data_IF_633657884077
#
_entry.id   IF_633657884077
#
_cell.length_a   1.000
_cell.length_b   1.000
_cell.length_c   1.000
_cell.angle_alpha   90.00
_cell.angle_beta   90.00
_cell.angle_gamma   90.00
#
_symmetry.space_group_name_H-M   'P 1'
#
loop_
_entity.id
_entity.type
_entity.pdbx_description
1 polymer ?
#
# COMPACT_ATOMS: atom_id res chain seq x y z
N UNK A 1 -22.65 7.01 13.18
CA UNK A 1 -21.56 6.93 11.53
C UNK A 1 -22.68 6.08 10.39
N UNK A 2 -23.08 6.96 9.23
CA UNK A 2 -23.96 5.74 8.46
C UNK A 2 -23.55 5.12 7.51
N UNK A 3 -23.79 3.71 7.50
CA UNK A 3 -22.53 2.90 6.47
C UNK A 3 -22.63 3.27 5.13
N UNK A 4 -21.64 3.85 4.68
CA UNK A 4 -21.62 3.92 3.06
C UNK A 4 -22.18 2.61 1.81
N UNK A 5 -23.22 3.53 1.09
CA UNK A 5 -24.19 2.78 0.48
C UNK A 5 -23.46 2.40 -1.18
N UNK A 6 -23.44 1.50 -2.00
CA UNK A 6 -23.07 1.82 -3.01
C UNK A 6 -23.74 2.44 -4.25
N UNK A 7 -22.77 3.78 -5.00
CA UNK A 7 -23.89 4.11 -6.02
C UNK A 7 -23.62 3.76 -7.22
N UNK A 8 -24.31 3.75 -8.34
CA UNK A 8 -24.11 3.45 -9.92
C UNK A 8 -23.35 4.73 -10.29
N UNK A 9 -22.15 4.20 -11.02
CA UNK A 9 -21.49 5.37 -11.78
C UNK A 9 -22.36 5.96 -13.25
N UNK A 10 -23.47 4.73 -13.90
CA UNK A 10 -23.92 4.93 -14.95
C UNK A 10 -22.71 4.19 -16.09
N UNK A 11 -21.22 3.76 -15.98
CA UNK A 11 -20.65 3.65 -17.15
C UNK A 11 -19.59 2.18 -16.14
N UNK A 12 -19.30 1.47 -17.10
CA UNK A 12 -17.99 0.79 -16.29
C UNK A 12 -16.43 1.44 -16.67
N UNK A 13 -16.12 0.91 -15.73
CA UNK A 13 -14.51 1.17 -15.44
C UNK A 13 -13.63 -0.11 -15.68
N UNK A 14 -12.92 0.23 -16.57
CA UNK A 14 -11.62 -0.99 -16.96
C UNK A 14 -10.76 -0.48 -15.95
N UNK A 15 -9.89 -1.50 -15.18
CA UNK A 15 -8.93 -1.38 -14.72
C UNK A 15 -7.91 -2.63 -15.31
N UNK A 16 -6.28 -2.32 -15.05
CA UNK A 16 -5.54 -3.05 -15.19
C UNK A 16 -4.86 -2.95 -13.82
N UNK A 17 -5.27 -4.25 -13.02
CA UNK A 17 -4.29 -4.92 -11.78
C UNK A 17 -3.45 -5.11 -11.83
N UNK A 18 -1.83 -3.94 -11.33
CA UNK A 18 -0.38 -4.83 -11.39
C UNK A 18 -0.49 -6.03 -11.56
N UNK A 19 -1.32 -7.55 -11.51
CA UNK A 19 -0.90 -8.20 -12.10
C UNK A 19 -1.01 -8.64 -13.28
N UNK A 20 -1.94 -7.76 -13.83
CA UNK A 20 -2.25 -7.56 -15.52
C UNK A 20 -3.69 -8.31 -15.60
N UNK A 21 -4.42 -8.51 -14.42
CA UNK A 21 -6.07 -8.92 -14.21
C UNK A 21 -6.27 -7.81 -14.85
N UNK A 22 -7.86 -8.09 -15.40
CA UNK A 22 -8.56 -6.66 -15.46
C UNK A 22 -9.85 -6.98 -14.63
N UNK A 23 -10.35 -5.56 -14.29
CA UNK A 23 -11.32 -5.48 -13.67
C UNK A 23 -12.45 -4.66 -14.20
N UNK A 24 -13.50 -4.70 -14.01
CA UNK A 24 -14.45 -4.06 -14.49
C UNK A 24 -15.21 -3.32 -13.36
N UNK A 25 -16.02 -1.99 -12.65
CA UNK A 25 -16.12 -1.94 -11.61
C UNK A 25 -17.67 -0.18 -12.42
N UNK A 26 -18.47 -0.54 -12.30
CA UNK A 26 -19.82 -0.09 -12.38
C UNK A 26 -20.34 0.83 -11.59
N UNK A 27 -19.70 1.00 -9.79
CA UNK A 27 -20.22 1.35 -8.46
C UNK A 27 -19.73 2.06 -7.98
N UNK A 28 -19.67 2.70 -6.81
CA UNK A 28 -18.74 3.79 -5.89
C UNK A 28 -18.92 3.23 -4.25
N UNK A 29 -18.55 3.80 -4.00
CA UNK A 29 -19.03 3.73 -2.51
C UNK A 29 -18.70 5.81 -2.47
N UNK A 30 -19.31 6.10 -2.39
CA UNK A 30 -19.30 7.86 -1.64
C UNK A 30 -19.38 8.18 -0.58
N UNK A 31 -18.90 9.12 -0.11
CA UNK A 31 -18.71 9.58 1.22
C UNK A 31 -17.99 8.85 2.40
N UNK A 32 -17.34 8.32 2.14
CA UNK A 32 -16.00 7.11 3.03
C UNK A 32 -15.50 8.44 3.57
N UNK A 33 -15.17 8.29 4.65
CA UNK A 33 -14.06 8.93 5.74
C UNK A 33 -12.82 8.37 5.92
N UNK A 34 -11.24 8.84 5.35
CA UNK A 34 -10.20 8.47 5.69
C UNK A 34 -9.66 8.93 7.41
N UNK A 35 -9.18 8.41 8.12
CA UNK A 35 -9.01 8.74 8.90
C UNK A 35 -7.59 8.78 9.06
N UNK A 36 -6.92 10.15 9.11
CA UNK A 36 -5.70 9.66 9.39
C UNK A 36 -4.94 10.73 10.16
N UNK A 37 -4.60 10.30 11.34
CA UNK A 37 -3.90 11.38 12.52
C UNK A 37 -5.19 12.12 13.16
N UNK A 38 -5.99 11.58 13.40
CA UNK A 38 -7.15 11.75 13.89
C UNK A 38 -8.05 13.01 13.53
N UNK A 39 -7.44 13.25 11.69
CA UNK A 39 -8.04 14.07 10.77
C UNK A 39 -8.77 13.37 9.77
N UNK A 40 -10.32 13.63 9.92
CA UNK A 40 -11.24 12.83 8.82
C UNK A 40 -11.02 14.07 7.66
N UNK A 41 -10.56 12.87 6.61
CA UNK A 41 -10.66 13.15 5.35
C UNK A 41 -11.84 12.36 4.36
N UNK A 42 -12.59 13.20 3.64
CA UNK A 42 -13.82 12.27 2.64
C UNK A 42 -12.88 11.95 1.28
N UNK A 43 -13.42 10.60 0.92
CA UNK A 43 -13.13 9.69 -0.15
C UNK A 43 -14.38 9.16 -1.12
N UNK A 44 -13.87 9.40 -2.10
CA UNK A 44 -15.14 8.56 -2.94
C UNK A 44 -14.13 6.91 -3.51
N UNK A 45 -15.13 5.43 -3.04
CA UNK A 45 -13.76 4.49 -2.43
C UNK A 45 -14.26 3.56 -3.84
N UNK A 46 -13.51 3.03 -4.75
CA UNK A 46 -13.82 2.04 -5.85
C UNK A 46 -13.75 0.29 -5.12
N UNK A 47 -14.85 -0.15 -5.68
CA UNK A 47 -14.79 -1.62 -4.70
C UNK A 47 -13.73 -2.69 -5.60
N UNK A 48 -13.16 -2.84 -4.82
CA UNK A 48 -12.15 -4.15 -5.74
C UNK A 48 -12.17 -5.38 -4.70
N UNK A 49 -12.02 -6.56 -5.81
CA UNK A 49 -11.38 -7.55 -4.62
C UNK A 49 -9.85 -7.93 -4.77
N UNK A 50 -9.02 -6.72 -3.91
CA UNK A 50 -7.94 -6.73 -3.51
C UNK A 50 -7.01 -7.58 -2.35
N UNK A 51 -6.60 -8.28 -2.70
CA UNK A 51 -5.58 -9.41 -1.38
C UNK A 51 -5.02 -8.79 -0.39
N UNK A 52 -4.03 -7.71 -1.01
CA UNK A 52 -2.86 -7.26 -0.37
C UNK A 52 -2.74 -6.18 0.17
N UNK A 53 -3.98 -5.14 0.25
CA UNK A 53 -4.10 -3.79 0.60
C UNK A 53 -5.75 -3.31 0.70
N UNK A 54 -5.90 -2.88 2.15
CA UNK A 54 -7.33 -2.29 2.69
C UNK A 54 -7.99 -1.44 1.55
N UNK A 55 -7.06 -0.64 1.17
CA UNK A 55 -7.17 0.94 0.27
C UNK A 55 -6.45 0.88 -0.25
N UNK A 56 -6.61 1.64 -1.51
CA UNK A 56 -5.35 2.15 -2.25
C UNK A 56 -5.76 3.65 -2.75
N UNK A 57 -5.32 4.41 -2.52
CA UNK A 57 -5.28 5.75 -2.48
C UNK A 57 -4.36 6.34 -3.72
N UNK A 58 -5.53 7.09 -4.96
CA UNK A 58 -5.33 7.12 -6.40
C UNK A 58 -4.40 8.94 -6.00
N UNK A 59 -4.09 8.72 -7.25
CA UNK A 59 -3.28 10.33 -7.60
C UNK A 59 -4.09 11.45 -7.20
N UNK A 60 -5.80 11.27 -7.83
CA UNK A 60 -6.68 12.33 -7.76
C UNK A 60 -7.05 12.77 -6.02
N UNK A 61 -7.07 11.53 -5.01
CA UNK A 61 -7.59 11.67 -3.66
C UNK A 61 -6.45 12.10 -3.12
N UNK A 62 -4.75 11.92 -3.35
CA UNK A 62 -3.71 12.95 -2.89
C UNK A 62 -3.82 14.21 -3.46
N UNK A 63 -4.32 14.29 -4.44
CA UNK A 63 -3.89 15.91 -5.23
C UNK A 63 -5.21 16.49 -4.57
N UNK A 64 -6.41 16.08 -4.21
CA UNK A 64 -7.26 17.06 -3.66
C UNK A 64 -6.94 17.51 -1.83
N UNK A 65 -6.51 16.62 -1.33
CA UNK A 65 -5.94 16.84 -0.18
C UNK A 65 -4.40 17.15 -0.26
N UNK A 66 -3.82 17.71 -1.01
CA UNK A 66 -2.29 18.81 -1.53
C UNK A 66 -1.60 17.68 -0.69
N UNK A 67 -1.32 16.48 -1.18
CA UNK A 67 -0.62 15.55 -0.45
C UNK A 67 1.02 16.14 -0.94
N UNK A 68 1.93 15.80 0.03
CA UNK A 68 3.32 16.02 -0.04
C UNK A 68 4.38 14.52 -0.04
N UNK A 69 4.66 14.12 -1.26
CA UNK A 69 5.06 12.49 -0.39
C UNK A 69 6.90 12.84 -0.26
N UNK A 70 7.18 12.93 0.83
CA UNK A 70 8.30 12.66 0.86
C UNK A 70 9.34 10.70 1.00
N UNK A 71 9.55 10.91 -0.37
CA UNK A 71 9.79 9.39 -0.15
C UNK A 71 11.43 8.92 0.21
N UNK A 72 11.99 9.46 1.19
CA UNK A 72 13.02 9.48 1.77
C UNK A 72 12.97 8.79 3.26
N UNK A 73 12.16 10.04 3.87
CA UNK A 73 11.47 10.01 4.97
C UNK A 73 10.45 8.97 4.90
N UNK A 74 9.65 8.68 4.12
CA UNK A 74 8.23 7.45 3.75
C UNK A 74 7.37 7.81 4.67
N UNK A 75 7.28 9.55 4.22
CA UNK A 75 5.85 9.92 5.07
C UNK A 75 5.11 10.56 3.82
N UNK A 76 4.03 10.85 4.29
CA UNK A 76 2.77 11.80 3.44
C UNK A 76 2.46 12.59 4.39
N UNK A 77 3.04 14.25 4.29
CA UNK A 77 2.29 15.39 4.76
C UNK A 77 0.68 15.59 3.79
N UNK A 78 -0.26 15.93 4.61
CA UNK A 78 -1.20 16.42 3.91
C UNK A 78 -1.63 18.02 4.44
N UNK A 79 -1.89 18.91 3.11
CA UNK A 79 -1.85 20.35 3.57
C UNK A 79 -3.24 20.77 3.16
N UNK A 80 -4.41 20.24 3.22
CA UNK A 80 -5.50 20.68 3.14
C UNK A 80 -5.96 22.00 3.65
N UNK A 81 -6.48 22.52 2.83
CA UNK A 81 -7.22 23.73 3.45
C UNK A 81 -8.57 23.74 4.03
N UNK A 82 -8.07 23.98 5.14
CA UNK A 82 -9.39 24.61 6.64
C UNK A 82 -9.66 22.94 7.56
N UNK A 83 -8.18 22.23 7.10
CA UNK A 83 -8.32 20.88 8.18
C UNK A 83 -6.55 21.32 8.42
N UNK A 84 -6.07 20.86 9.95
CA UNK A 84 -4.92 20.37 10.61
C UNK A 84 -4.57 19.83 9.84
N UNK A 85 -2.79 20.27 9.11
CA UNK A 85 -2.01 18.99 8.83
C UNK A 85 -1.80 18.01 9.43
N UNK A 86 -1.60 16.88 8.32
CA UNK A 86 -1.42 15.63 9.03
C UNK A 86 -0.28 14.81 8.64
N UNK A 87 0.44 13.90 9.42
CA UNK A 87 1.66 14.00 8.39
C UNK A 87 1.34 12.24 9.15
N UNK A 88 1.09 11.05 7.87
CA UNK A 88 1.22 9.68 8.20
C UNK A 88 2.75 9.51 7.81
N UNK A 89 3.73 8.37 8.48
CA UNK A 89 4.50 8.15 8.42
C UNK A 89 4.74 6.52 8.63
N UNK A 90 5.00 5.74 7.43
CA UNK A 90 5.26 5.06 7.11
C UNK A 90 6.08 3.93 8.19
N UNK A 91 5.67 2.53 7.81
CA UNK A 91 6.14 1.97 8.90
C UNK A 91 8.41 2.00 8.43
N UNK A 92 8.66 2.85 8.85
CA UNK A 92 10.10 2.30 8.74
C UNK A 92 10.61 1.65 9.90
N UNK A 93 11.25 0.38 9.36
CA UNK A 93 11.99 -0.23 9.65
C UNK A 93 13.39 0.48 9.86
N UNK A 94 13.64 0.69 11.52
CA UNK A 94 14.78 1.67 11.79
C UNK A 94 16.16 1.28 11.21
N UNK A 95 15.84 -0.35 10.99
CA UNK A 95 16.85 -0.84 10.09
C UNK A 95 17.33 -0.58 8.94
N UNK A 96 18.55 -0.14 8.51
CA UNK A 96 18.90 0.27 6.76
C UNK A 96 19.29 -1.21 7.08
N UNK A 97 18.48 -2.47 6.31
CA UNK A 97 18.77 -3.41 6.15
C UNK A 97 19.65 -3.77 5.15
N UNK A 98 21.37 -4.30 5.89
CA UNK A 98 22.49 -4.44 5.29
C UNK A 98 22.50 -4.79 4.01
N UNK A 99 21.59 -4.54 3.17
CA UNK A 99 21.17 -4.28 1.74
C UNK A 99 22.77 -3.88 1.36
N UNK A 100 23.57 -4.15 0.69
CA UNK A 100 24.83 -3.80 0.25
C UNK A 100 24.58 -3.95 -1.28
N UNK A 101 24.53 -3.18 -2.36
CA UNK A 101 24.92 -3.64 -4.01
C UNK A 101 25.99 -4.38 -3.91
N UNK A 102 25.81 -5.19 -5.45
CA UNK A 102 26.27 -6.22 -5.63
C UNK A 102 27.92 -6.36 -5.46
N UNK A 103 28.16 -4.97 -6.15
CA UNK A 103 29.28 -4.09 -6.22
C UNK A 103 30.72 -4.30 -4.92
N UNK A 104 29.25 -3.86 -3.58
CA UNK A 104 30.27 -3.62 -2.47
C UNK A 104 30.02 -4.98 -1.51
N UNK A 105 29.47 -6.13 -2.05
CA UNK A 105 29.12 -7.74 -1.99
C UNK A 105 30.38 -8.49 -1.96
N UNK A 106 30.97 -7.58 -3.77
CA UNK A 106 31.86 -8.61 -4.09
C UNK A 106 33.00 -7.96 -3.75
N UNK A 107 33.28 -6.36 -3.63
CA UNK A 107 34.66 -5.74 -3.02
C UNK A 107 35.14 -6.71 -1.21
N UNK A 108 33.78 -6.64 -0.37
CA UNK A 108 33.97 -6.99 0.63
C UNK A 108 34.48 -8.68 1.00
N UNK A 109 33.59 -9.63 -0.03
CA UNK A 109 34.17 -11.06 -0.35
C UNK A 109 35.70 -10.61 -0.43
N UNK A 110 35.98 -9.72 -1.62
CA UNK A 110 37.86 -9.68 -2.12
C UNK A 110 38.65 -9.20 -0.91
N UNK A 111 37.78 -8.84 -0.05
CA UNK A 111 39.15 -8.26 1.55
C UNK A 111 39.01 -9.63 2.54
N UNK A 112 38.35 -10.43 2.31
CA UNK A 112 38.40 -11.94 3.08
C UNK A 112 37.11 -12.41 4.01
N UNK A 113 36.14 -11.07 3.60
CA UNK A 113 34.49 -11.17 4.30
C UNK A 113 34.39 -12.21 3.89
N UNK A 114 33.29 -13.37 5.16
CA UNK A 114 32.60 -14.39 4.97
C UNK A 114 31.15 -14.13 3.77
N UNK A 115 30.48 -14.53 2.64
CA UNK A 115 29.51 -14.86 2.22
C UNK A 115 28.53 -15.80 2.55
N UNK A 116 27.44 -15.86 2.56
CA UNK A 116 26.48 -17.24 2.76
C UNK A 116 25.27 -16.82 2.27
N UNK A 117 24.82 -17.84 0.82
CA UNK A 117 24.17 -17.67 0.30
C UNK A 117 22.86 -18.69 1.10
N UNK A 118 21.48 -18.13 0.81
CA UNK A 118 20.25 -18.12 1.37
C UNK A 118 19.28 -18.78 0.15
N UNK A 119 18.49 -19.50 0.65
CA UNK A 119 17.57 -19.44 -0.79
C UNK A 119 16.38 -20.23 -0.02
N UNK A 120 15.02 -19.91 0.38
CA UNK A 120 13.86 -19.97 0.41
C UNK A 120 12.98 -20.94 -0.45
N UNK A 121 12.73 -22.43 0.19
CA UNK A 121 11.94 -23.26 -0.35
C UNK A 121 10.83 -23.38 0.21
N UNK A 122 9.61 -22.90 -0.49
CA UNK A 122 8.47 -23.05 -0.23
C UNK A 122 7.96 -24.74 -0.15
N UNK A 123 7.23 -24.97 1.04
CA UNK A 123 6.99 -26.24 1.59
C UNK A 123 5.41 -26.49 1.23
N UNK A 124 4.68 -27.17 0.60
CA UNK A 124 3.50 -27.19 -0.13
C UNK A 124 3.18 -27.91 1.40
N UNK A 125 3.20 -28.22 2.51
CA UNK A 125 2.71 -29.42 3.25
C UNK A 125 1.26 -28.59 3.90
N UNK A 126 0.32 -28.80 3.16
CA UNK A 126 -1.16 -29.26 4.40
C UNK A 126 -1.40 -29.84 4.93
N UNK A 127 -1.44 -28.99 6.04
CA UNK A 127 -1.58 -30.13 7.62
C UNK A 127 -3.32 -30.63 7.33
N UNK A 128 -3.74 -32.08 6.56
CA UNK A 128 -4.56 -32.90 6.57
C UNK A 128 -4.81 -32.69 8.25
N UNK A 129 -5.86 -32.15 8.42
CA UNK A 129 -6.77 -32.27 9.72
C UNK A 129 -7.57 -33.72 10.11
N UNK A 130 -6.60 -34.98 10.43
CA UNK A 130 -6.97 -36.36 10.40
C UNK A 130 -7.66 -35.62 11.67
N UNK A 131 -9.54 -35.72 12.13
CA UNK A 131 -10.47 -35.87 12.92
C UNK A 131 -10.15 -36.96 13.90
N UNK A 132 -10.36 -36.67 15.38
CA UNK A 132 -10.11 -37.78 16.46
C UNK A 132 -11.07 -37.13 17.37
#
# INVERSE_FOLDING_TARGET
>A
MTQPHLTPLGYDLDFVMPRGERCYVSCVYPGCSMLVDDVVMPAILIPLDIVDFDVILGTYWLHYNRANIDYYGMSVTFHRPGLPEVTFVGESSGVRHGIISTMRAKKLLTKGCQGYLAHVVLNDNTPSVENV
#
